data_IF_997872821635
#
_entry.id   IF_997872821635
#
_cell.length_a   1.000
_cell.length_b   1.000
_cell.length_c   1.000
_cell.angle_alpha   90.00
_cell.angle_beta   90.00
_cell.angle_gamma   90.00
#
_symmetry.space_group_name_H-M   'P 1'
#
loop_
_entity.id
_entity.type
_entity.pdbx_description
1 polymer ?
#
# COMPACT_ATOMS: atom_id res chain seq x y z
N UNK A 1 32.65 -29.61 35.58
CA UNK A 1 31.82 -28.34 35.15
C UNK A 1 31.85 -27.35 33.91
N UNK A 2 33.60 -27.51 32.77
CA UNK A 2 33.64 -26.71 32.31
C UNK A 2 32.93 -27.37 30.84
N UNK A 3 32.18 -27.95 30.39
CA UNK A 3 32.00 -28.30 29.27
C UNK A 3 30.49 -27.90 29.22
N UNK A 4 29.57 -27.95 30.05
CA UNK A 4 28.29 -27.73 30.24
C UNK A 4 27.95 -26.38 30.17
N UNK A 5 28.74 -25.82 30.34
CA UNK A 5 29.23 -23.97 29.92
C UNK A 5 28.84 -23.48 28.49
N UNK A 6 30.26 -24.43 28.02
CA UNK A 6 30.30 -24.40 26.49
C UNK A 6 28.68 -24.44 25.79
N UNK A 7 28.77 -25.86 25.73
CA UNK A 7 27.18 -26.03 25.69
C UNK A 7 25.91 -25.22 25.68
N UNK A 8 25.60 -24.87 26.86
CA UNK A 8 24.92 -23.61 26.88
C UNK A 8 24.95 -22.57 25.86
N UNK A 9 26.09 -22.21 25.91
CA UNK A 9 26.59 -20.96 25.07
C UNK A 9 26.06 -20.97 23.50
N UNK A 10 26.51 -22.64 23.10
CA UNK A 10 26.01 -22.78 22.03
C UNK A 10 25.04 -22.54 21.53
N UNK A 11 23.67 -23.37 22.54
CA UNK A 11 22.55 -23.61 22.32
C UNK A 11 21.92 -22.06 22.40
N UNK A 12 21.81 -20.97 23.26
CA UNK A 12 22.19 -19.94 22.95
C UNK A 12 22.34 -18.96 21.71
N UNK A 13 23.00 -19.29 21.04
CA UNK A 13 23.27 -19.02 20.20
C UNK A 13 22.82 -19.43 18.84
N UNK A 14 22.01 -20.75 18.63
CA UNK A 14 21.32 -20.82 17.69
C UNK A 14 19.75 -20.51 17.71
N UNK A 15 19.39 -20.25 19.12
CA UNK A 15 17.78 -20.24 19.53
C UNK A 15 17.63 -18.33 18.93
N UNK A 16 18.65 -17.48 18.48
CA UNK A 16 18.73 -16.11 18.18
C UNK A 16 18.86 -15.63 16.68
N UNK A 17 19.02 -17.03 16.03
CA UNK A 17 18.82 -17.16 14.26
C UNK A 17 17.65 -17.01 13.77
N UNK A 18 16.43 -16.88 14.45
CA UNK A 18 15.44 -16.76 13.90
C UNK A 18 14.98 -15.38 14.00
N UNK A 19 15.67 -14.40 13.63
CA UNK A 19 15.59 -12.70 12.95
C UNK A 19 14.35 -12.79 12.38
N UNK A 20 13.35 -12.54 12.31
CA UNK A 20 12.25 -12.48 11.60
C UNK A 20 12.70 -11.96 10.04
N UNK A 21 12.99 -12.85 8.79
CA UNK A 21 12.54 -12.50 7.84
C UNK A 21 11.14 -12.18 7.51
N UNK A 22 11.10 -10.91 7.37
CA UNK A 22 9.83 -10.21 6.87
C UNK A 22 9.74 -8.97 6.54
N UNK A 23 10.38 -8.74 5.43
CA UNK A 23 10.66 -7.32 4.95
C UNK A 23 9.68 -7.21 3.55
N UNK A 24 8.41 -7.39 3.63
CA UNK A 24 7.45 -7.62 2.62
C UNK A 24 6.96 -6.33 2.58
N UNK A 25 6.94 -5.55 1.79
CA UNK A 25 6.04 -4.21 2.05
C UNK A 25 4.65 -4.45 1.87
N UNK A 26 3.69 -4.11 2.27
CA UNK A 26 2.23 -4.07 2.89
C UNK A 26 1.79 -2.68 2.76
N UNK A 27 0.28 -2.55 2.29
CA UNK A 27 -0.31 -1.46 2.68
C UNK A 27 -0.76 -1.10 4.08
N UNK A 28 -0.73 -0.36 4.69
CA UNK A 28 -1.17 0.07 6.03
C UNK A 28 -2.27 0.71 6.21
N UNK A 29 -2.73 1.47 4.76
CA UNK A 29 -3.95 2.71 5.05
C UNK A 29 -4.18 3.06 3.41
N UNK A 30 -5.52 3.07 3.67
CA UNK A 30 -6.01 3.80 1.76
C UNK A 30 -6.38 5.26 1.96
N UNK A 31 -6.50 5.90 1.18
CA UNK A 31 -7.76 7.02 1.37
C UNK A 31 -8.09 7.13 0.05
N UNK A 32 -9.15 7.12 -0.08
CA UNK A 32 -10.39 6.53 -0.02
C UNK A 32 -9.99 5.23 1.33
N UNK A 33 -10.73 5.61 2.09
CA UNK A 33 -10.95 4.26 2.67
C UNK A 33 -11.02 2.92 2.31
N UNK A 34 -10.63 1.66 1.96
CA UNK A 34 -11.37 0.52 1.69
C UNK A 34 -12.58 0.45 2.38
N UNK A 35 -13.42 -0.24 0.84
CA UNK A 35 -15.06 -0.07 1.20
C UNK A 35 -15.90 1.03 1.69
N UNK A 36 -15.16 2.67 1.61
CA UNK A 36 -15.52 3.58 1.86
C UNK A 36 -16.89 3.69 1.14
N UNK A 37 -18.13 4.47 1.93
CA UNK A 37 -19.12 5.01 0.79
C UNK A 37 -18.83 6.64 1.37
N UNK A 38 -18.22 7.61 0.27
CA UNK A 38 -18.18 9.23 0.47
C UNK A 38 -19.76 9.62 0.15
N UNK A 39 -19.90 10.79 0.92
CA UNK A 39 -21.05 11.91 0.16
C UNK A 39 -20.54 12.93 -1.11
N UNK A 40 -19.19 12.94 -0.90
CA UNK A 40 -18.36 13.42 -1.79
C UNK A 40 -17.05 13.03 -2.62
N UNK A 41 -17.04 13.67 -3.89
CA UNK A 41 -15.92 13.15 -4.54
C UNK A 41 -14.88 13.32 -3.52
N UNK A 42 -13.85 12.81 -3.99
CA UNK A 42 -12.52 12.70 -3.32
C UNK A 42 -11.65 13.68 -4.38
N UNK A 43 -10.68 13.89 -3.40
CA UNK A 43 -9.48 15.10 -4.13
C UNK A 43 -8.50 14.30 -4.44
N UNK A 44 -8.20 13.23 -3.72
CA UNK A 44 -6.58 12.25 -4.20
C UNK A 44 -7.35 10.97 -4.09
N UNK A 45 -6.28 9.74 -4.60
CA UNK A 45 -6.03 8.77 -4.19
C UNK A 45 -4.67 8.72 -3.50
N UNK A 46 -4.62 7.91 -2.45
CA UNK A 46 -3.87 7.61 -1.46
C UNK A 46 -3.05 6.32 -1.06
N UNK A 47 -2.39 5.32 -1.04
CA UNK A 47 -1.90 4.41 -0.58
C UNK A 47 -0.73 4.25 0.18
N UNK A 48 -0.91 4.03 1.27
CA UNK A 48 0.31 3.81 2.60
C UNK A 48 0.69 2.35 2.44
N UNK A 49 2.17 2.37 2.74
CA UNK A 49 2.94 1.31 2.85
C UNK A 49 4.11 1.04 4.10
N UNK A 50 3.98 -0.01 4.40
CA UNK A 50 4.89 -0.25 5.56
C UNK A 50 6.43 0.11 5.05
N UNK A 51 6.96 0.23 4.09
CA UNK A 51 8.29 0.49 3.14
C UNK A 51 8.06 1.55 2.04
N UNK A 52 9.18 2.50 1.33
CA UNK A 52 8.90 3.19 0.87
C UNK A 52 8.63 3.00 -0.45
N UNK A 53 7.87 3.14 -1.12
CA UNK A 53 7.65 2.77 -2.83
C UNK A 53 8.85 2.87 -3.93
N UNK A 54 9.37 1.79 -4.29
CA UNK A 54 10.78 1.97 -5.61
C UNK A 54 9.40 3.03 -6.90
N UNK A 55 10.18 4.31 -7.30
CA UNK A 55 9.67 4.55 -8.44
C UNK A 55 9.62 4.32 -9.52
N UNK A 56 10.54 3.46 -10.35
CA UNK A 56 10.59 3.03 -11.29
C UNK A 56 9.72 2.07 -12.12
N UNK A 57 8.57 1.58 -10.70
CA UNK A 57 7.88 0.32 -10.84
C UNK A 57 6.49 0.98 -10.39
N UNK A 58 6.19 1.66 -9.69
CA UNK A 58 5.12 2.04 -9.03
C UNK A 58 4.02 2.71 -10.10
N UNK A 59 3.11 2.17 -9.94
CA UNK A 59 1.64 2.95 -10.48
C UNK A 59 0.41 2.98 -9.69
N UNK A 60 -0.46 3.80 -9.61
CA UNK A 60 -1.68 4.44 -9.37
C UNK A 60 -2.58 4.27 -10.49
N UNK A 61 -3.66 3.56 -10.53
CA UNK A 61 -4.93 3.47 -11.39
C UNK A 61 -6.04 3.99 -10.65
N UNK A 62 -7.34 4.59 -11.44
CA UNK A 62 -8.89 4.40 -11.14
C UNK A 62 -9.77 3.94 -12.07
N UNK A 63 -10.27 3.01 -12.25
CA UNK A 63 -11.78 3.02 -12.69
C UNK A 63 -13.24 3.20 -12.10
N UNK A 64 -14.21 3.65 -12.90
CA UNK A 64 -15.29 3.36 -12.61
C UNK A 64 -16.06 2.93 -13.42
N UNK A 65 -17.46 2.64 -13.39
CA UNK A 65 -18.09 2.08 -14.55
C UNK A 65 -18.34 2.54 -15.96
N UNK A 66 -17.69 3.55 -16.44
CA UNK A 66 -17.06 3.53 -17.77
C UNK A 66 -15.61 3.70 -18.22
N UNK A 67 -15.08 3.22 -16.83
CA UNK A 67 -13.95 2.41 -17.59
C UNK A 67 -12.73 3.49 -16.62
N UNK A 68 -11.28 3.26 -17.15
CA UNK A 68 -10.70 4.63 -16.50
C UNK A 68 -10.65 5.60 -16.61
N UNK A 69 -10.42 6.29 -15.29
CA UNK A 69 -10.25 7.77 -15.39
C UNK A 69 -8.79 8.37 -14.90
N UNK A 70 -8.68 9.11 -15.56
CA UNK A 70 -7.32 10.02 -15.21
C UNK A 70 -6.94 11.00 -14.02
N UNK A 71 -5.76 10.10 -13.67
CA UNK A 71 -5.29 10.51 -12.13
C UNK A 71 -4.39 11.73 -13.10
N UNK A 72 -3.99 12.68 -11.86
CA UNK A 72 -3.19 13.84 -11.74
C UNK A 72 -1.78 12.59 -12.02
N UNK A 73 -0.65 13.78 -12.15
CA UNK A 73 0.79 12.68 -11.76
C UNK A 73 1.00 12.28 -10.63
N UNK A 74 1.24 10.98 -10.59
CA UNK A 74 1.69 10.03 -9.68
C UNK A 74 2.90 10.34 -8.62
N UNK A 75 2.64 10.86 -7.53
CA UNK A 75 3.66 11.69 -6.49
C UNK A 75 3.57 10.32 -5.19
N UNK A 76 5.54 9.98 -5.21
CA UNK A 76 5.24 9.21 -4.16
C UNK A 76 6.07 10.15 -3.11
N UNK A 77 5.38 9.99 -1.95
CA UNK A 77 5.38 10.48 -0.66
C UNK A 77 6.56 10.29 0.18
N UNK A 78 6.91 11.15 1.14
CA UNK A 78 7.80 10.60 2.44
C UNK A 78 6.93 10.27 3.14
N UNK A 79 6.35 9.87 3.18
CA UNK A 79 5.47 8.98 4.18
C UNK A 79 5.10 7.53 3.96
N UNK A 80 5.93 7.40 2.94
CA UNK A 80 5.75 5.74 2.15
C UNK A 80 4.27 5.71 1.46
N UNK A 81 4.16 6.81 0.95
CA UNK A 81 3.10 6.20 0.13
C UNK A 81 2.72 6.97 -1.69
N UNK A 82 2.09 6.27 -2.27
CA UNK A 82 1.64 6.43 -3.40
C UNK A 82 0.59 7.47 -3.51
N UNK A 83 0.45 8.29 -4.23
CA UNK A 83 -0.54 9.66 -4.57
C UNK A 83 -1.25 10.24 -5.65
N UNK A 84 -1.95 10.06 -5.79
CA UNK A 84 -2.52 11.13 -7.56
C UNK A 84 -3.60 11.67 -6.78
N UNK A 85 -4.15 13.06 -7.61
CA UNK A 85 -4.83 13.79 -7.28
C UNK A 85 -5.87 13.62 -8.49
N UNK A 86 -7.19 13.63 -8.35
CA UNK A 86 -7.92 13.55 -8.64
C UNK A 86 -8.99 14.49 -9.56
N UNK A 87 -8.71 15.30 -10.39
CA UNK A 87 -8.60 16.63 -11.36
C UNK A 87 -10.43 16.61 -11.31
N UNK A 88 -11.18 15.76 -11.66
CA UNK A 88 -12.56 15.84 -12.06
C UNK A 88 -13.31 14.64 -10.89
N UNK A 89 -14.53 16.09 -10.53
CA UNK A 89 -15.66 15.18 -9.53
C UNK A 89 -16.01 14.23 -10.26
N UNK A 90 -15.91 13.43 -9.21
CA UNK A 90 -16.54 11.79 -9.45
C UNK A 90 -18.08 11.56 -9.59
N UNK A 91 -18.81 11.31 -10.39
CA UNK A 91 -19.72 10.67 -10.43
C UNK A 91 -20.88 10.13 -9.21
N UNK A 92 -21.61 9.50 -8.88
CA UNK A 92 -22.04 8.90 -8.00
C UNK A 92 -21.80 7.22 -8.61
N UNK A 93 -21.39 6.52 -8.22
CA UNK A 93 -21.16 4.96 -8.13
C UNK A 93 -20.32 4.54 -7.89
N UNK A 94 -19.60 2.90 -7.71
CA UNK A 94 -18.63 2.43 -7.31
C UNK A 94 -16.88 2.59 -8.50
N UNK A 95 -16.19 2.90 -7.36
CA UNK A 95 -14.76 2.82 -8.13
C UNK A 95 -13.72 1.95 -7.47
N UNK A 96 -13.13 1.47 -8.84
CA UNK A 96 -11.41 0.64 -7.95
C UNK A 96 -10.31 1.38 -8.54
N UNK A 97 -9.48 1.14 -7.40
CA UNK A 97 -8.05 1.95 -7.40
C UNK A 97 -7.48 0.56 -7.34
N UNK A 98 -6.46 0.50 -8.18
CA UNK A 98 -5.31 -0.21 -7.96
C UNK A 98 -4.07 0.15 -8.52
N UNK A 99 -3.19 -0.70 -7.64
CA UNK A 99 -2.21 -0.42 -7.43
C UNK A 99 -0.62 -1.26 -7.42
N UNK A 100 0.19 -0.61 -7.81
CA UNK A 100 1.50 -1.85 -8.27
C UNK A 100 2.96 -0.97 -7.57
N UNK A 101 3.52 -1.75 -6.60
CA UNK A 101 4.57 -0.83 -6.10
C UNK A 101 5.76 -2.15 -5.70
N UNK A 102 6.38 -1.80 -5.43
CA UNK A 102 8.15 -2.75 -4.89
C UNK A 102 8.89 -1.73 -3.73
N UNK A 103 9.05 -2.82 -2.62
CA UNK A 103 9.85 -1.83 -1.14
C UNK A 103 11.31 -2.30 -1.45
N UNK A 104 11.90 -2.38 -0.26
CA UNK A 104 12.90 -2.41 -0.73
C UNK A 104 13.92 -4.37 -0.85
N UNK A 105 12.92 -5.33 -1.01
CA UNK A 105 13.64 -6.24 -1.72
C UNK A 105 13.24 -6.37 -2.94
N UNK A 106 13.10 -5.19 -3.61
CA UNK A 106 12.75 -5.68 -5.11
C UNK A 106 11.38 -6.27 -5.75
N UNK A 107 10.49 -6.97 -4.90
CA UNK A 107 9.64 -7.95 -5.03
C UNK A 107 8.34 -7.01 -5.46
N UNK A 108 7.85 -7.01 -6.84
CA UNK A 108 6.48 -6.23 -7.24
C UNK A 108 5.51 -6.72 -6.39
N UNK A 109 4.57 -5.84 -5.32
CA UNK A 109 3.25 -6.46 -5.37
C UNK A 109 2.12 -5.57 -5.64
N UNK A 110 1.12 -6.30 -6.34
CA UNK A 110 -0.14 -5.20 -6.55
C UNK A 110 -1.37 -5.41 -5.58
N UNK A 111 -1.92 -4.95 -5.86
CA UNK A 111 -3.63 -5.11 -5.39
C UNK A 111 -4.74 -3.85 -5.63
N UNK A 112 -5.60 -4.00 -5.27
CA UNK A 112 -6.86 -3.44 -5.36
C UNK A 112 -7.65 -3.01 -4.28
N UNK A 113 -8.03 -1.78 -4.25
CA UNK A 113 -9.39 -1.67 -2.93
C UNK A 113 -10.70 -0.69 -3.75
N UNK A 114 -11.71 -0.72 -3.16
CA UNK A 114 -12.81 0.11 -3.84
C UNK A 114 -13.41 1.14 -2.78
N UNK A 115 -14.29 2.11 -3.66
CA UNK A 115 -14.89 2.68 -2.19
C UNK A 115 -16.48 3.39 -3.80
N UNK A 116 -16.98 3.95 -3.10
CA UNK A 116 -18.53 4.40 -3.53
C UNK A 116 -18.74 5.96 -3.54
N UNK A 117 -19.07 6.98 -4.25
CA UNK A 117 -19.30 7.74 -4.03
C UNK A 117 -21.02 7.99 -3.92
N UNK A 118 -21.26 8.40 -3.22
CA UNK A 118 -23.14 8.20 -3.08
C UNK A 118 -23.21 10.29 -3.37
N UNK A 119 -24.70 10.06 -4.12
CA UNK A 119 -25.65 11.57 -4.43
C UNK A 119 -25.47 11.92 -2.75
N UNK A 120 -25.23 13.60 -2.68
CA UNK A 120 -26.06 13.66 -1.22
C UNK A 120 -27.47 14.03 -2.00
N UNK A 121 -28.22 13.48 -0.25
CA UNK A 121 -29.88 13.50 -0.66
C UNK A 121 -29.69 15.08 -0.65
#
# INVERSE_FOLDING_TARGET
MRVWRIAACAALLIAAAVAAVSAHMAVSKTMPEADAALLTSPSAIQVWFTQAPDPAVSRLALNGAAGEIALGELDIRSDKSLHAAVPSTLASGSYTVRWRAAGDDGHTQRGEFSFTVRAAN
#
